data_IF_415215667245
#
_entry.id   IF_415215667245
#
_cell.length_a   1.000
_cell.length_b   1.000
_cell.length_c   1.000
_cell.angle_alpha   90.00
_cell.angle_beta   90.00
_cell.angle_gamma   90.00
#
_symmetry.space_group_name_H-M   'P 1'
#
loop_
_entity.id
_entity.type
_entity.pdbx_description
1 polymer ?
#
# COMPACT_ATOMS: atom_id res chain seq x y z
N UNK A 1 21.65 -14.39 -4.74
CA UNK A 1 20.95 -13.28 -5.67
C UNK A 1 19.56 -13.84 -6.17
N UNK A 2 18.95 -13.36 -6.06
CA UNK A 2 17.11 -13.71 -6.51
C UNK A 2 16.61 -12.89 -7.32
N UNK A 3 16.04 -13.22 -8.42
CA UNK A 3 15.30 -11.72 -9.15
C UNK A 3 14.05 -11.32 -8.24
N UNK A 4 14.16 -9.97 -8.67
CA UNK A 4 12.53 -9.40 -7.72
C UNK A 4 11.12 -9.63 -8.20
N UNK A 5 10.86 -10.53 -9.42
CA UNK A 5 9.91 -11.48 -9.83
C UNK A 5 9.98 -12.70 -8.83
N UNK A 6 10.90 -13.58 -8.27
CA UNK A 6 11.20 -14.49 -7.88
C UNK A 6 10.89 -14.65 -6.07
N UNK A 7 11.07 -13.12 -5.78
CA UNK A 7 11.01 -12.54 -4.17
C UNK A 7 8.99 -11.84 -4.34
N UNK A 8 8.81 -10.72 -5.08
CA UNK A 8 7.50 -10.77 -5.12
C UNK A 8 6.52 -11.67 -5.32
N UNK A 9 6.71 -12.86 -5.53
CA UNK A 9 5.85 -13.99 -5.45
C UNK A 9 5.50 -14.95 -4.32
N UNK A 10 6.74 -14.21 -3.11
CA UNK A 10 6.65 -15.01 -2.03
C UNK A 10 6.12 -14.12 -1.33
N UNK A 11 5.25 -14.60 -0.27
CA UNK A 11 4.82 -14.23 1.48
C UNK A 11 5.94 -13.64 2.17
N UNK A 12 5.60 -12.64 2.86
CA UNK A 12 6.60 -12.43 3.68
C UNK A 12 6.36 -13.30 5.38
N UNK A 13 8.04 -13.63 5.55
CA UNK A 13 7.86 -14.78 5.76
C UNK A 13 8.52 -14.65 7.71
N UNK A 14 8.55 -13.68 8.01
CA UNK A 14 8.80 -12.48 9.55
C UNK A 14 7.98 -12.65 9.99
N UNK A 15 7.77 -12.77 11.37
CA UNK A 15 6.41 -13.05 12.43
C UNK A 15 6.10 -11.57 12.52
N UNK A 16 4.97 -11.49 12.82
CA UNK A 16 4.03 -10.37 13.14
C UNK A 16 3.53 -10.77 14.85
N UNK A 17 3.68 -9.71 15.31
CA UNK A 17 2.85 -9.88 16.67
C UNK A 17 1.34 -8.09 16.63
N UNK A 18 0.11 -8.64 16.46
CA UNK A 18 -0.52 -7.35 16.20
C UNK A 18 -1.61 -7.05 17.39
N UNK A 19 -0.91 -6.58 18.25
CA UNK A 19 -1.94 -6.14 19.47
C UNK A 19 -3.78 -5.40 19.54
N UNK A 20 -3.70 -5.22 18.44
CA UNK A 20 -5.32 -5.35 17.91
C UNK A 20 -5.31 -3.77 18.15
N UNK A 21 -4.41 -3.30 18.30
CA UNK A 21 -4.52 -1.58 18.15
C UNK A 21 -5.06 -1.02 17.07
N UNK A 22 -6.36 -0.08 17.64
CA UNK A 22 -7.14 0.79 16.55
C UNK A 22 -6.76 1.59 16.14
N UNK A 23 -6.13 1.91 14.79
CA UNK A 23 -6.11 3.70 14.30
C UNK A 23 -7.27 4.61 14.63
N UNK A 24 -6.88 5.62 14.49
CA UNK A 24 -8.31 6.66 14.21
C UNK A 24 -8.40 7.86 12.98
N UNK A 25 -9.60 7.82 12.34
CA UNK A 25 -9.54 8.95 10.91
C UNK A 25 -10.94 9.41 10.69
N UNK A 26 -10.12 10.76 10.83
CA UNK A 26 -11.35 11.94 10.79
C UNK A 26 -10.81 12.98 10.06
N UNK A 27 -9.81 13.44 9.20
CA UNK A 27 -9.85 14.47 8.29
C UNK A 27 -10.63 15.30 8.00
N UNK A 28 -10.51 16.80 8.40
CA UNK A 28 -11.84 17.40 8.20
C UNK A 28 -11.49 17.68 7.07
N UNK A 29 -10.69 17.74 6.18
CA UNK A 29 -11.06 18.05 4.59
C UNK A 29 -11.29 17.35 3.95
N UNK A 30 -11.46 15.46 4.11
CA UNK A 30 -11.93 14.16 3.57
C UNK A 30 -13.33 14.61 3.87
N UNK A 31 -14.13 15.14 4.87
CA UNK A 31 -15.44 15.04 5.14
C UNK A 31 -16.13 15.75 3.76
N UNK A 32 -15.61 16.47 3.09
CA UNK A 32 -16.06 17.08 1.52
C UNK A 32 -16.33 15.97 0.39
N UNK A 33 -15.75 14.93 0.76
CA UNK A 33 -15.76 13.60 -0.71
C UNK A 33 -17.23 12.92 -0.01
N UNK A 34 -17.74 12.47 -1.08
CA UNK A 34 -18.71 11.48 -1.48
C UNK A 34 -18.14 10.27 -0.15
N UNK A 35 -18.77 9.52 0.66
CA UNK A 35 -19.11 8.49 1.09
C UNK A 35 -18.90 7.08 0.08
N UNK A 36 -18.08 5.88 0.47
CA UNK A 36 -17.83 5.48 -0.66
C UNK A 36 -19.56 4.24 -0.90
N UNK A 37 -20.21 4.52 -1.59
CA UNK A 37 -21.49 3.59 -1.95
C UNK A 37 -21.40 2.38 -2.97
N UNK A 38 -20.70 2.36 -3.35
CA UNK A 38 -20.22 1.05 -4.51
C UNK A 38 -18.63 1.03 -4.67
N UNK A 39 -18.09 0.16 -4.89
CA UNK A 39 -17.23 -0.44 -5.06
C UNK A 39 -17.27 -1.85 -5.45
N UNK A 40 -16.12 -2.61 -6.35
CA UNK A 40 -15.67 -3.58 -7.14
C UNK A 40 -14.72 -4.25 -5.98
N UNK A 41 -14.85 -5.44 -5.41
CA UNK A 41 -14.14 -5.99 -5.16
C UNK A 41 -13.43 -7.05 -5.50
N UNK A 42 -12.16 -7.53 -6.09
CA UNK A 42 -10.60 -8.12 -7.00
C UNK A 42 -10.57 -9.41 -5.81
N UNK A 43 -11.25 -9.53 -4.43
CA UNK A 43 -10.50 -10.18 -3.64
C UNK A 43 -12.11 -10.65 -3.34
N UNK A 44 -11.95 -12.69 -2.97
CA UNK A 44 -13.38 -13.18 -2.32
C UNK A 44 -12.58 -13.57 -1.25
N UNK A 45 -13.56 -13.76 -0.39
CA UNK A 45 -12.85 -14.78 1.05
C UNK A 45 -13.58 -15.80 0.92
N UNK A 46 -13.55 -16.82 1.39
CA UNK A 46 -14.39 -17.51 2.32
C UNK A 46 -14.57 -17.09 3.93
N UNK A 47 -15.71 -16.69 4.16
CA UNK A 47 -16.62 -15.87 5.30
C UNK A 47 -16.42 -16.48 6.59
N UNK A 48 -16.17 -18.69 6.58
CA UNK A 48 -16.19 -19.24 7.36
C UNK A 48 -15.12 -19.37 7.99
N UNK A 49 -13.74 -19.32 7.54
CA UNK A 49 -12.52 -19.64 7.50
C UNK A 49 -12.14 -18.40 7.82
N UNK A 50 -12.36 -17.18 6.77
CA UNK A 50 -11.60 -16.32 6.77
C UNK A 50 -10.42 -15.88 5.61
N UNK A 51 -10.28 -17.31 4.89
CA UNK A 51 -9.23 -17.18 4.35
C UNK A 51 -9.52 -16.64 2.80
N UNK A 52 -9.01 -16.17 1.96
CA UNK A 52 -8.93 -15.15 0.77
C UNK A 52 -8.94 -16.82 -0.41
N UNK A 53 -10.04 -16.84 -0.86
CA UNK A 53 -10.39 -17.83 -2.21
C UNK A 53 -9.85 -17.69 -3.29
N UNK A 54 -9.82 -15.86 -3.92
CA UNK A 54 -9.75 -15.81 -5.12
C UNK A 54 -9.39 -14.64 -5.09
N UNK A 55 -7.83 -14.16 -6.00
CA UNK A 55 -7.86 -12.71 -6.12
C UNK A 55 -7.49 -12.28 -7.63
N UNK A 56 -8.45 -11.75 -8.69
CA UNK A 56 -8.66 -11.61 -9.59
C UNK A 56 -8.21 -9.69 -9.54
N UNK A 57 -7.00 -9.35 -10.26
CA UNK A 57 -6.63 -8.55 -10.48
C UNK A 57 -6.15 -7.94 -12.13
N UNK A 58 -6.44 -8.94 -13.14
CA UNK A 58 -6.39 -9.21 -14.15
C UNK A 58 -7.58 -7.90 -14.95
N UNK A 59 -8.62 -8.03 -14.31
CA UNK A 59 -9.52 -7.13 -14.74
C UNK A 59 -9.53 -5.73 -14.43
N UNK A 60 -8.93 -5.20 -13.25
CA UNK A 60 -8.73 -4.35 -12.31
C UNK A 60 -7.47 -3.27 -12.96
N UNK A 61 -6.43 -4.18 -12.99
CA UNK A 61 -4.53 -3.89 -14.23
C UNK A 61 -4.52 -3.77 -15.50
N UNK A 62 -3.53 -2.85 -16.13
CA UNK A 62 -2.99 -3.21 -17.36
C UNK A 62 -2.85 -4.20 -17.77
N UNK A 63 -2.77 -5.00 -18.42
CA UNK A 63 -1.68 -5.74 -18.94
C UNK A 63 -0.21 -5.85 -18.88
N UNK A 64 0.43 -6.84 -18.49
CA UNK A 64 2.28 -6.42 -18.37
C UNK A 64 2.14 -6.14 -19.69
N UNK A 65 3.31 -5.16 -19.90
CA UNK A 65 3.87 -4.71 -20.59
C UNK A 65 5.78 -5.25 -21.02
N UNK A 66 5.82 -4.84 -22.03
CA UNK A 66 7.79 -5.11 -22.18
C UNK A 66 8.31 -4.83 -21.41
N UNK A 67 8.00 -3.55 -20.48
CA UNK A 67 8.86 -3.43 -19.66
C UNK A 67 9.06 -3.68 -18.02
N UNK A 68 8.21 -4.60 -18.04
CA UNK A 68 7.70 -5.40 -16.67
C UNK A 68 8.77 -6.84 -16.81
N UNK A 69 9.43 -6.93 -18.37
CA UNK A 69 10.36 -8.35 -18.03
C UNK A 69 11.58 -7.57 -17.19
N UNK A 70 11.96 -6.33 -18.17
CA UNK A 70 12.98 -5.49 -17.40
C UNK A 70 13.24 -5.61 -15.96
N UNK A 71 11.98 -5.21 -15.80
CA UNK A 71 11.71 -4.86 -14.25
C UNK A 71 11.88 -5.64 -12.99
N UNK A 72 11.33 -7.01 -13.72
CA UNK A 72 10.98 -8.00 -13.04
C UNK A 72 12.70 -8.79 -13.07
N UNK A 73 13.39 -9.11 -13.88
CA UNK A 73 14.74 -9.13 -14.11
C UNK A 73 15.59 -8.55 -13.05
N UNK A 74 15.50 -7.47 -12.41
CA UNK A 74 16.31 -6.75 -11.69
C UNK A 74 16.63 -7.70 -10.07
N UNK A 75 17.56 -7.50 -10.40
CA UNK A 75 17.95 -7.86 -8.60
C UNK A 75 17.69 -7.80 -7.10
N UNK A 76 16.91 -8.58 -6.49
CA UNK A 76 16.26 -8.09 -5.00
C UNK A 76 17.28 -9.26 -4.34
N UNK A 77 16.82 -8.39 -3.33
CA UNK A 77 17.31 -9.27 -1.52
C UNK A 77 15.79 -9.33 -1.10
N UNK A 78 16.23 -10.33 -0.46
CA UNK A 78 15.22 -10.66 0.74
C UNK A 78 15.09 -9.91 2.00
N UNK A 79 13.68 -9.50 2.34
CA UNK A 79 14.18 -8.87 3.89
C UNK A 79 14.90 -9.74 5.09
N UNK A 80 15.65 -9.01 5.36
CA UNK A 80 15.85 -9.39 6.62
C UNK A 80 15.48 -10.24 7.88
N UNK A 81 16.13 -11.07 8.44
CA UNK A 81 15.01 -11.93 9.81
C UNK A 81 15.11 -11.02 10.55
N UNK A 82 13.73 -10.57 10.85
CA UNK A 82 13.20 -9.89 12.30
C UNK A 82 11.88 -10.31 12.83
N UNK A 83 11.51 -9.84 14.37
CA UNK A 83 10.64 -9.92 14.46
C UNK A 83 9.81 -8.51 14.81
N UNK A 84 8.39 -8.20 14.40
CA UNK A 84 7.57 -6.98 14.19
C UNK A 84 6.98 -7.28 15.00
N UNK A 85 6.57 -6.41 15.86
CA UNK A 85 5.82 -5.75 17.15
C UNK A 85 4.60 -4.39 16.72
N UNK A 86 3.73 -4.51 16.76
CA UNK A 86 2.63 -3.40 16.08
C UNK A 86 2.08 -2.56 17.03
N UNK A 87 2.63 -1.67 17.47
CA UNK A 87 1.96 -1.01 18.59
C UNK A 87 1.53 0.16 18.00
N UNK A 88 2.29 0.90 17.13
CA UNK A 88 1.62 2.20 16.06
C UNK A 88 1.66 2.16 14.91
N UNK A 89 1.12 3.15 13.97
CA UNK A 89 1.32 2.88 12.56
C UNK A 89 2.24 2.69 11.51
N UNK A 90 3.31 4.03 12.78
CA UNK A 90 4.78 4.22 12.41
C UNK A 90 5.34 2.65 11.74
N UNK A 91 4.79 1.37 13.23
CA UNK A 91 5.65 0.37 12.98
C UNK A 91 5.31 -0.85 12.17
N UNK A 92 3.75 -0.49 11.47
CA UNK A 92 3.22 -1.02 10.21
C UNK A 92 4.03 -0.53 9.37
N UNK A 93 4.27 0.87 8.85
CA UNK A 93 4.40 0.98 7.62
C UNK A 93 6.11 0.47 7.63
N UNK A 94 6.78 0.92 8.88
CA UNK A 94 8.12 0.37 8.32
C UNK A 94 8.33 -1.09 8.32
N UNK A 95 7.35 -1.90 9.04
CA UNK A 95 7.06 -3.13 8.38
C UNK A 95 6.57 -3.31 6.70
N UNK A 96 6.07 -2.54 5.99
CA UNK A 96 5.07 -2.60 4.94
C UNK A 96 6.65 -2.51 3.93
N UNK A 97 7.34 -1.73 4.33
CA UNK A 97 8.74 -0.79 4.20
C UNK A 97 9.50 -2.28 3.71
N UNK A 98 9.94 -2.87 4.57
CA UNK A 98 10.98 -3.67 4.81
C UNK A 98 10.62 -5.05 3.94
N UNK A 99 9.00 -5.23 4.20
CA UNK A 99 8.68 -6.56 3.92
C UNK A 99 8.03 -6.70 2.25
N UNK A 100 7.65 -5.32 1.64
CA UNK A 100 6.61 -5.04 0.85
C UNK A 100 7.07 -4.68 -0.25
N UNK A 101 7.23 -3.10 0.35
CA UNK A 101 7.91 -1.79 -1.01
C UNK A 101 9.19 -1.82 -1.11
N UNK A 102 10.13 -2.30 -0.21
CA UNK A 102 11.19 -2.67 -0.98
C UNK A 102 11.74 -3.77 -1.80
N UNK A 103 11.28 -4.76 -1.29
CA UNK A 103 11.20 -5.60 -2.51
C UNK A 103 10.40 -5.39 -3.88
N UNK A 104 10.11 -5.12 -4.17
CA UNK A 104 8.93 -4.29 -4.97
C UNK A 104 9.84 -2.98 -5.55
N UNK A 105 10.49 -2.42 -4.65
CA UNK A 105 11.03 -1.11 -5.30
C UNK A 105 12.85 -1.89 -6.25
N UNK A 106 12.97 -2.65 -5.70
CA UNK A 106 13.95 -3.75 -6.20
C UNK A 106 14.32 -3.56 -7.80
N UNK A 107 12.42 -3.61 -8.41
CA UNK A 107 12.25 -3.33 -9.79
C UNK A 107 12.05 -2.53 -10.62
N UNK A 108 12.42 -1.25 -9.71
CA UNK A 108 12.16 0.02 -10.17
C UNK A 108 13.59 0.87 -9.82
N UNK A 109 14.77 0.34 -9.75
CA UNK A 109 15.48 0.94 -9.49
C UNK A 109 16.19 1.59 -10.78
N UNK A 110 16.07 0.82 -11.51
CA UNK A 110 16.42 1.56 -13.30
C UNK A 110 15.44 1.58 -14.07
N UNK A 111 14.07 1.35 -14.56
CA UNK A 111 13.16 0.81 -15.73
C UNK A 111 11.93 1.67 -15.37
N UNK A 112 11.27 2.85 -15.17
CA UNK A 112 12.18 3.47 -14.36
C UNK A 112 12.45 3.92 -12.90
N UNK A 113 13.65 4.27 -12.48
CA UNK A 113 14.35 4.72 -11.74
C UNK A 113 13.26 5.35 -10.13
N UNK A 114 12.68 5.00 -9.40
CA UNK A 114 11.54 5.34 -8.57
C UNK A 114 12.44 5.42 -6.82
N UNK A 115 12.12 7.04 -6.27
CA UNK A 115 12.65 7.14 -5.46
C UNK A 115 11.75 7.60 -4.37
N UNK A 116 11.99 6.83 -3.20
CA UNK A 116 10.54 6.95 -1.98
C UNK A 116 11.63 7.69 -1.45
N UNK A 117 10.56 8.73 -0.61
CA UNK A 117 10.69 9.64 0.67
C UNK A 117 9.83 9.43 1.61
N UNK A 118 10.22 9.56 2.81
CA UNK A 118 9.34 9.06 4.44
C UNK A 118 8.87 11.01 4.58
N UNK A 119 7.69 11.04 5.67
CA UNK A 119 7.40 12.26 6.08
C UNK A 119 7.94 13.38 5.81
N UNK A 120 6.99 13.44 4.53
CA UNK A 120 7.29 14.34 3.27
C UNK A 120 6.39 15.26 3.21
N UNK A 121 6.56 16.62 2.62
CA UNK A 121 5.10 17.46 2.27
C UNK A 121 4.72 17.00 0.54
N UNK A 122 3.50 16.58 0.87
CA UNK A 122 3.15 15.95 -0.50
C UNK A 122 3.73 17.16 -2.34
N UNK A 123 4.32 15.95 -3.24
CA UNK A 123 4.71 16.62 -4.19
C UNK A 123 3.45 17.19 -4.73
N UNK A 124 3.76 18.51 -5.09
CA UNK A 124 3.19 19.83 -6.00
C UNK A 124 3.05 21.17 -6.20
N UNK A 125 2.16 21.74 -6.98
CA UNK A 125 2.61 22.94 -6.81
C UNK A 125 1.94 23.81 -5.94
N UNK A 126 1.10 23.53 -4.97
CA UNK A 126 0.63 24.16 -4.10
C UNK A 126 1.39 23.69 -2.69
N UNK A 127 1.57 24.55 -1.88
CA UNK A 127 2.01 24.29 -0.69
C UNK A 127 1.14 23.71 0.01
N UNK A 128 1.53 22.56 0.83
CA UNK A 128 -0.24 21.41 1.60
C UNK A 128 1.16 21.47 2.59
N UNK A 129 0.33 22.01 3.78
CA UNK A 129 1.22 21.93 5.13
C UNK A 129 1.36 20.73 5.37
N UNK A 130 0.02 19.58 5.74
CA UNK A 130 0.20 18.51 6.05
C UNK A 130 1.39 17.48 5.13
N UNK A 131 2.37 16.66 6.04
CA UNK A 131 2.98 15.58 5.91
C UNK A 131 2.47 13.86 5.15
N UNK A 132 2.78 13.71 4.10
CA UNK A 132 2.81 12.05 4.16
C UNK A 132 3.36 11.23 4.88
N UNK A 133 2.93 9.90 4.64
CA UNK A 133 3.83 8.81 5.63
C UNK A 133 5.19 8.79 4.91
N UNK A 134 4.63 8.08 3.32
CA UNK A 134 5.46 7.94 2.42
C UNK A 134 4.84 9.22 1.09
N UNK A 135 5.79 8.69 0.08
CA UNK A 135 5.84 9.08 -1.29
C UNK A 135 7.07 8.15 -2.15
N UNK A 136 6.55 7.74 -3.61
CA UNK A 136 7.29 7.31 -4.09
C UNK A 136 6.70 8.08 -5.45
N UNK A 137 8.05 8.98 -6.10
CA UNK A 137 7.73 9.25 -7.30
C UNK A 137 9.24 9.13 -8.10
N UNK A 138 8.72 9.63 -9.70
CA UNK A 138 10.00 8.84 -10.80
C UNK A 138 10.19 10.75 -11.22
N UNK A 139 11.46 10.72 -11.60
CA UNK A 139 11.88 12.01 -12.28
C UNK A 139 11.54 12.02 -13.95
N UNK A 140 10.65 13.27 -14.01
CA UNK A 140 10.26 13.69 -15.49
C UNK A 140 11.24 15.07 -16.12
N UNK A 141 12.42 14.26 -16.24
CA UNK A 141 13.20 15.77 -16.90
C UNK A 141 14.05 15.91 -15.34
N UNK A 142 13.52 17.11 -14.86
CA UNK A 142 14.04 17.94 -13.71
C UNK A 142 13.31 17.85 -12.83
N UNK A 143 12.08 17.68 -13.48
CA UNK A 143 10.72 17.37 -12.64
C UNK A 143 10.42 16.30 -11.67
N UNK A 144 10.12 16.57 -10.73
CA UNK A 144 9.70 14.84 -9.93
C UNK A 144 8.26 14.59 -9.99
N UNK A 145 7.57 13.22 -10.48
CA UNK A 145 6.18 13.12 -10.30
C UNK A 145 5.80 12.21 -9.44
N UNK A 146 4.88 12.50 -8.57
CA UNK A 146 4.41 11.17 -7.67
C UNK A 146 3.36 10.33 -8.30
N UNK A 147 4.12 9.00 -7.91
CA UNK A 147 3.42 7.61 -8.61
C UNK A 147 2.45 7.16 -7.58
N UNK A 148 2.61 7.23 -6.44
CA UNK A 148 2.17 6.50 -5.15
C UNK A 148 2.48 7.23 -3.86
N UNK A 149 1.25 7.75 -3.22
CA UNK A 149 1.47 8.32 -1.75
C UNK A 149 0.86 7.24 -1.06
N UNK A 150 1.39 7.30 -0.05
CA UNK A 150 1.22 6.41 1.22
C UNK A 150 0.76 6.98 2.63
N UNK A 151 -0.40 6.51 2.96
CA UNK A 151 -0.70 6.36 4.58
C UNK A 151 -0.93 5.00 5.01
N UNK A 152 -0.64 5.15 6.09
CA UNK A 152 -0.98 4.06 6.96
C UNK A 152 -1.75 4.06 7.89
N UNK A 153 -2.95 3.08 7.87
CA UNK A 153 -4.05 2.95 9.07
C UNK A 153 -3.93 1.31 9.52
N UNK A 154 -4.59 1.42 10.96
CA UNK A 154 -4.25 -0.25 11.50
C UNK A 154 -5.56 -0.42 12.23
N UNK A 155 -5.82 -1.87 11.38
CA UNK A 155 -7.62 -2.89 12.40
C UNK A 155 -8.41 -1.71 12.13
N UNK A 156 -8.36 -0.78 11.31
CA UNK A 156 -9.54 0.09 10.22
C UNK A 156 -10.73 -0.55 9.75
N UNK A 157 -9.99 -1.79 9.05
CA UNK A 157 -11.26 -2.59 8.07
C UNK A 157 -11.40 -3.92 8.84
N UNK A 158 -13.04 -3.58 8.88
CA UNK A 158 -14.03 -5.00 9.38
C UNK A 158 -13.78 -5.57 7.81
N UNK A 159 -13.03 -6.82 7.70
CA UNK A 159 -13.09 -7.60 6.84
C UNK A 159 -14.71 -8.02 6.21
N UNK A 160 -15.58 -8.67 6.93
CA UNK A 160 -16.79 -9.06 7.15
C UNK A 160 -17.67 -8.00 6.26
N UNK A 161 -17.76 -6.64 7.22
CA UNK A 161 -18.19 -5.63 6.45
C UNK A 161 -17.74 -5.18 5.11
N UNK A 162 -16.25 -4.80 5.31
CA UNK A 162 -15.80 -4.42 3.57
C UNK A 162 -15.95 -5.08 2.39
N UNK A 163 -16.34 -6.50 2.39
CA UNK A 163 -16.27 -7.72 1.61
C UNK A 163 -18.29 -7.59 1.18
N UNK A 164 -19.08 -7.68 2.36
CA UNK A 164 -20.33 -6.80 2.21
C UNK A 164 -21.44 -6.01 1.43
N UNK A 165 -20.25 -4.85 1.64
CA UNK A 165 -20.91 -3.71 1.30
C UNK A 165 -21.13 -2.57 2.47
N UNK A 166 -21.20 -3.24 3.52
CA UNK A 166 -21.90 -2.98 5.00
C UNK A 166 -20.88 -2.10 5.69
N UNK A 167 -20.00 -1.07 5.41
CA UNK A 167 -18.83 -0.99 5.57
C UNK A 167 -19.81 0.03 6.86
N UNK A 168 -19.09 0.46 8.55
CA UNK A 168 -19.14 0.73 9.78
C UNK A 168 -18.80 2.43 9.03
N UNK A 169 -18.81 3.36 10.48
CA UNK A 169 -18.20 5.02 10.12
C UNK A 169 -17.07 5.05 10.13
N UNK A 170 -16.44 4.38 10.51
CA UNK A 170 -15.21 4.40 10.72
C UNK A 170 -14.07 3.45 9.12
N UNK A 171 -14.77 2.68 8.13
CA UNK A 171 -14.49 2.22 7.46
C UNK A 171 -15.16 3.60 6.36
N UNK A 172 -16.09 3.89 6.52
CA UNK A 172 -16.62 5.47 5.33
C UNK A 172 -15.65 6.25 5.57
N UNK A 173 -15.26 6.96 6.43
CA UNK A 173 -14.07 7.84 6.97
C UNK A 173 -12.60 7.36 5.95
N UNK A 174 -12.70 6.48 6.82
CA UNK A 174 -11.24 5.71 5.49
C UNK A 174 -11.40 6.48 4.37
N UNK A 175 -12.62 5.60 3.50
CA UNK A 175 -12.70 5.54 2.54
C UNK A 175 -12.62 6.55 1.38
N UNK A 176 -13.62 7.65 2.55
CA UNK A 176 -13.45 9.41 1.99
C UNK A 176 -12.15 9.67 2.38
N UNK A 177 -10.83 9.13 2.78
CA UNK A 177 -9.60 9.85 2.84
C UNK A 177 -9.19 9.43 2.53
N UNK A 178 -9.18 8.09 1.87
CA UNK A 178 -8.16 7.45 0.15
C UNK A 178 -8.92 8.05 -1.04
N UNK A 179 -9.82 8.93 -0.79
CA UNK A 179 -9.75 9.62 -2.14
C UNK A 179 -9.82 10.85 -2.55
N UNK A 180 -9.27 11.52 -1.30
CA UNK A 180 -7.99 13.05 -1.92
C UNK A 180 -7.04 12.79 -1.38
#
# INVERSE_FOLDING_TARGET
>A
MSSVQSLIFQHPTNSVDNPDITSYTSKTWAKSYVPLRRYRLHTTMDMDSGEVTRVDFDTAFLPLMEDEEKRMSEIGQPPNARHWRFETEADIEHWWHAEVSDVVLAAWQRYPAIVQTDHTAPLGDKNIPENVHSTYAMYLGSSRAPVIIGEMKRNLIRVDAWCQGTMNEAQQRLAQELRG
#
